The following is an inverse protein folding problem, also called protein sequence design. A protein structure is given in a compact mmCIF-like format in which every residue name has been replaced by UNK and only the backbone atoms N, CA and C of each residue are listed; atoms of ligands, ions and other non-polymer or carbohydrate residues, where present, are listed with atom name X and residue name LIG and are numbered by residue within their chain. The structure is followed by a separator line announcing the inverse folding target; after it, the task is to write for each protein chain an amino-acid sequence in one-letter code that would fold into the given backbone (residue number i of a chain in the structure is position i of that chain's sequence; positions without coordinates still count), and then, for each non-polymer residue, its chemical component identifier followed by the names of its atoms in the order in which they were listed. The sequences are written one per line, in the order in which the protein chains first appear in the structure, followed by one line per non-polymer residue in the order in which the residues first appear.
data_IF_002466685024
#
_entry.id   IF_002466685024
#
_cell.length_a   1.000
_cell.length_b   1.000
_cell.length_c   1.000
_cell.angle_alpha   90.00
_cell.angle_beta   90.00
_cell.angle_gamma   90.00
#
_symmetry.space_group_name_H-M   'P 1'
#
loop_
_entity.id
_entity.type
_entity.pdbx_description
1 polymer ?
#
# COMPACT_ATOMS: atom_id res chain seq x y z
N UNK A 1 23.94 -74.32 -55.36
CA UNK A 1 24.49 -73.00 -54.66
C UNK A 1 24.09 -71.67 -55.59
N UNK A 2 22.99 -72.21 -55.15
CA UNK A 2 22.16 -70.99 -56.12
C UNK A 2 21.14 -70.01 -54.73
N UNK A 3 21.46 -70.28 -53.45
CA UNK A 3 20.67 -70.12 -52.46
C UNK A 3 21.08 -69.27 -51.58
N UNK A 4 22.43 -69.37 -51.46
CA UNK A 4 23.67 -68.32 -50.34
C UNK A 4 23.33 -67.26 -50.55
N UNK A 5 23.50 -66.29 -52.04
CA UNK A 5 23.70 -64.92 -52.10
C UNK A 5 21.81 -64.57 -52.28
N UNK A 6 20.65 -65.52 -52.25
CA UNK A 6 19.70 -64.73 -51.96
C UNK A 6 19.20 -64.70 -50.80
N UNK A 7 19.97 -65.52 -49.63
CA UNK A 7 19.72 -65.36 -48.25
C UNK A 7 20.55 -64.13 -48.02
N UNK A 8 21.70 -64.04 -47.99
CA UNK A 8 22.47 -62.86 -47.79
C UNK A 8 21.69 -61.53 -48.32
N UNK A 9 20.87 -61.20 -49.66
CA UNK A 9 20.27 -60.47 -50.02
C UNK A 9 19.03 -60.11 -49.35
N UNK A 10 18.18 -61.16 -48.87
CA UNK A 10 17.21 -61.14 -48.01
C UNK A 10 17.42 -60.43 -46.57
N UNK A 11 18.83 -61.02 -45.72
CA UNK A 11 19.16 -60.66 -45.02
C UNK A 11 19.88 -59.21 -44.65
N UNK A 12 20.31 -58.53 -45.92
CA UNK A 12 20.55 -56.97 -45.67
C UNK A 12 19.00 -56.49 -45.67
N UNK A 13 18.12 -56.55 -46.48
CA UNK A 13 16.95 -55.63 -46.89
C UNK A 13 16.13 -56.08 -45.45
N UNK A 14 16.20 -57.05 -45.03
CA UNK A 14 15.15 -57.40 -42.87
C UNK A 14 16.30 -55.95 -42.33
N UNK A 15 17.52 -56.06 -42.50
CA UNK A 15 18.46 -55.51 -41.71
C UNK A 15 17.93 -54.06 -41.82
N UNK A 16 18.09 -53.80 -43.05
CA UNK A 16 17.73 -51.91 -43.57
C UNK A 16 15.89 -51.60 -43.08
N UNK A 17 14.93 -52.41 -43.26
CA UNK A 17 13.73 -52.37 -42.82
C UNK A 17 13.41 -52.17 -41.19
N UNK A 18 14.23 -53.37 -40.42
CA UNK A 18 14.84 -52.52 -38.80
C UNK A 18 15.74 -51.26 -38.93
N UNK A 19 16.72 -50.89 -39.50
CA UNK A 19 16.98 -49.29 -39.28
C UNK A 19 16.13 -48.59 -39.35
N UNK A 20 15.35 -48.88 -40.10
CA UNK A 20 14.45 -47.74 -41.19
C UNK A 20 13.00 -47.58 -39.86
N UNK A 21 12.37 -48.90 -39.65
CA UNK A 21 11.47 -48.62 -38.75
C UNK A 21 12.02 -47.82 -37.19
N UNK A 22 13.10 -48.84 -36.76
CA UNK A 22 13.84 -47.92 -35.45
C UNK A 22 14.24 -45.98 -35.78
N UNK A 23 14.74 -45.90 -36.54
CA UNK A 23 14.82 -44.62 -37.15
C UNK A 23 13.18 -43.80 -37.10
N UNK A 24 12.46 -44.43 -37.27
CA UNK A 24 11.26 -43.92 -37.16
C UNK A 24 10.50 -43.61 -36.58
N UNK A 25 10.73 -44.94 -35.46
CA UNK A 25 10.20 -44.55 -34.07
C UNK A 25 10.92 -44.08 -33.15
N UNK A 26 11.93 -43.63 -33.60
CA UNK A 26 12.62 -42.45 -32.50
C UNK A 26 12.05 -40.95 -32.12
N UNK A 27 11.50 -40.91 -30.68
CA UNK A 27 10.86 -39.77 -30.29
C UNK A 27 11.35 -38.69 -31.05
N UNK A 28 10.74 -37.80 -31.74
CA UNK A 28 11.36 -36.28 -31.92
C UNK A 28 10.94 -35.23 -30.74
N UNK A 29 12.93 -34.29 -30.42
CA UNK A 29 12.39 -33.71 -29.06
C UNK A 29 11.10 -32.82 -29.39
N UNK A 30 10.48 -32.24 -28.63
CA UNK A 30 9.65 -31.29 -28.10
C UNK A 30 10.02 -29.92 -28.13
N UNK A 31 9.52 -29.08 -28.77
CA UNK A 31 10.26 -27.34 -28.69
C UNK A 31 9.20 -27.09 -27.27
N UNK A 32 9.95 -26.30 -26.76
CA UNK A 32 9.60 -25.80 -25.47
C UNK A 32 10.33 -24.24 -25.19
N UNK A 33 9.22 -23.28 -24.83
CA UNK A 33 9.58 -22.19 -24.85
C UNK A 33 10.50 -21.78 -23.15
N UNK A 34 11.54 -21.34 -23.22
CA UNK A 34 12.35 -21.52 -22.25
C UNK A 34 12.97 -19.89 -21.64
N UNK A 35 13.01 -19.60 -20.24
CA UNK A 35 13.62 -18.29 -19.97
C UNK A 35 14.64 -18.50 -18.68
N UNK A 36 15.79 -17.50 -18.78
CA UNK A 36 16.58 -17.45 -17.74
C UNK A 36 15.61 -16.99 -15.98
N UNK A 37 16.06 -17.63 -14.88
CA UNK A 37 15.67 -17.63 -13.86
C UNK A 37 16.62 -16.59 -12.86
N UNK A 38 16.68 -15.83 -12.69
CA UNK A 38 17.31 -14.96 -11.58
C UNK A 38 16.58 -14.69 -9.93
N UNK A 39 17.50 -14.34 -9.07
CA UNK A 39 17.08 -14.54 -7.47
C UNK A 39 17.46 -12.61 -7.37
N UNK A 40 16.09 -12.27 -6.92
CA UNK A 40 16.31 -10.91 -6.63
C UNK A 40 15.55 -10.71 -5.47
N UNK A 41 15.86 -9.74 -4.28
CA UNK A 41 14.55 -9.07 -3.68
C UNK A 41 12.91 -9.08 -4.08
N UNK A 42 12.15 -9.46 -3.46
CA UNK A 42 11.02 -9.61 -3.63
C UNK A 42 10.34 -8.76 -2.32
N UNK A 43 9.54 -7.44 -2.30
CA UNK A 43 9.03 -6.44 -1.62
C UNK A 43 7.50 -7.14 -1.65
N UNK A 44 6.89 -7.06 -0.67
CA UNK A 44 5.27 -7.46 -0.79
C UNK A 44 5.12 -6.04 0.62
N UNK A 45 4.21 -5.53 -0.41
CA UNK A 45 3.66 -3.87 0.15
C UNK A 45 2.20 -4.76 0.86
N UNK A 46 1.87 -3.81 1.79
CA UNK A 46 0.55 -3.38 1.95
C UNK A 46 -0.02 -1.82 2.18
N UNK A 47 -0.93 -1.39 1.28
CA UNK A 47 -0.92 -0.14 1.25
C UNK A 47 -2.86 0.23 1.65
N UNK A 48 -2.58 1.25 2.36
CA UNK A 48 -3.38 1.59 3.82
C UNK A 48 -3.53 3.24 3.47
N UNK A 49 -4.68 3.70 3.45
CA UNK A 49 -5.10 5.58 3.56
C UNK A 49 -4.81 5.40 5.42
N UNK A 50 -4.25 6.46 5.80
CA UNK A 50 -3.99 6.74 6.42
C UNK A 50 -4.45 8.65 6.34
N UNK A 51 -4.94 8.88 7.96
CA UNK A 51 -5.13 10.40 8.46
C UNK A 51 -4.31 11.01 9.40
N UNK A 52 -3.76 12.24 9.16
CA UNK A 52 -3.25 12.35 9.70
C UNK A 52 -3.94 12.76 11.11
N UNK A 53 -3.82 13.28 12.30
CA UNK A 53 -4.96 13.58 13.44
C UNK A 53 -3.44 14.09 14.59
N UNK A 54 -4.11 15.57 15.03
CA UNK A 54 -3.57 16.00 16.14
C UNK A 54 -3.71 15.22 17.84
N UNK A 55 -3.02 15.01 18.18
CA UNK A 55 -3.42 13.97 19.79
C UNK A 55 -3.90 14.85 20.19
N UNK A 56 -3.64 16.16 21.07
CA UNK A 56 -3.99 16.79 22.00
C UNK A 56 -4.15 18.06 21.56
N UNK A 57 -5.84 18.06 21.09
CA UNK A 57 -6.06 19.30 20.20
C UNK A 57 -7.42 19.84 21.61
N UNK A 58 -6.70 20.82 22.17
CA UNK A 58 -8.05 21.63 23.49
C UNK A 58 -8.53 22.84 22.73
N UNK A 59 -9.68 22.69 23.44
CA UNK A 59 -10.74 24.17 22.86
C UNK A 59 -11.11 24.72 24.30
N UNK A 60 -10.25 26.31 23.88
CA UNK A 60 -10.59 26.72 25.43
C UNK A 60 -11.60 27.65 25.74
N UNK A 61 -12.45 27.82 26.41
CA UNK A 61 -13.52 28.58 26.39
C UNK A 61 -13.58 29.93 27.50
N UNK A 62 -14.47 30.72 27.59
CA UNK A 62 -13.74 31.86 28.55
C UNK A 62 -14.89 31.54 29.82
N UNK A 63 -14.37 31.37 30.63
CA UNK A 63 -14.81 30.97 32.48
C UNK A 63 -16.18 32.25 32.69
N UNK A 64 -16.78 33.41 31.89
CA UNK A 64 -16.96 34.23 32.23
C UNK A 64 -17.39 34.80 31.20
N UNK A 65 -18.69 35.36 30.90
CA UNK A 65 -19.43 36.60 30.15
C UNK A 65 -18.75 37.67 30.15
N UNK A 66 -18.42 38.39 28.76
CA UNK A 66 -17.95 39.56 28.76
C UNK A 66 -17.49 39.69 27.66
N UNK A 67 -16.86 40.97 27.33
CA UNK A 67 -16.00 41.66 26.01
C UNK A 67 -14.40 41.04 25.86
N UNK A 68 -13.95 40.14 24.70
CA UNK A 68 -12.81 40.11 24.32
C UNK A 68 -12.02 41.15 23.51
N UNK A 69 -10.68 41.55 24.45
CA UNK A 69 -10.24 42.59 23.65
C UNK A 69 -8.86 41.86 22.56
N UNK A 70 -8.15 42.68 21.97
CA UNK A 70 -7.46 42.09 20.85
C UNK A 70 -6.69 41.08 21.62
N UNK A 71 -7.03 40.07 20.43
CA UNK A 71 -5.87 38.87 21.17
C UNK A 71 -4.30 39.66 20.48
N UNK A 72 -3.35 39.20 21.51
CA UNK A 72 -2.36 40.10 20.97
C UNK A 72 -1.53 37.98 20.37
N UNK A 73 -1.57 36.94 20.13
CA UNK A 73 -1.69 35.91 19.89
C UNK A 73 -1.44 35.58 18.60
N UNK A 74 -0.74 35.45 17.41
CA UNK A 74 -0.52 34.86 16.21
C UNK A 74 -0.48 33.55 16.10
N UNK A 75 -1.02 32.83 15.19
CA UNK A 75 -1.08 31.66 14.60
C UNK A 75 0.45 30.66 14.38
N UNK A 76 0.63 29.72 15.66
CA UNK A 76 2.12 29.12 15.36
C UNK A 76 2.59 29.54 16.77
N UNK A 77 2.41 30.57 17.41
CA UNK A 77 2.95 30.95 18.86
C UNK A 77 2.88 29.46 19.80
N UNK A 78 4.31 29.34 20.32
CA UNK A 78 3.98 28.31 21.40
C UNK A 78 3.42 28.87 22.38
N UNK A 79 2.48 28.71 23.62
CA UNK A 79 1.90 28.60 24.65
C UNK A 79 1.63 27.71 25.41
N UNK A 80 2.31 28.05 26.45
CA UNK A 80 2.18 26.55 27.68
C UNK A 80 1.02 26.53 28.71
N UNK A 81 1.09 25.78 29.25
CA UNK A 81 -0.38 25.69 30.62
C UNK A 81 -0.10 26.81 31.57
N UNK A 82 -1.03 27.26 31.92
CA UNK A 82 -1.46 28.55 32.55
C UNK A 82 -0.95 29.61 31.53
N UNK A 83 -0.99 29.54 30.48
CA UNK A 83 -0.35 31.02 29.68
C UNK A 83 -1.57 31.98 29.63
N UNK A 84 -1.71 33.09 28.89
CA UNK A 84 -3.10 34.21 29.28
C UNK A 84 -3.05 34.34 27.62
N UNK A 85 -4.34 33.48 26.88
CA UNK A 85 -4.75 33.41 25.75
C UNK A 85 -5.43 34.85 25.37
N UNK A 86 -6.22 35.25 26.20
CA UNK A 86 -7.50 36.49 26.16
C UNK A 86 -7.13 37.42 27.07
N UNK A 87 -7.79 38.41 26.99
CA UNK A 87 -8.17 39.10 28.39
C UNK A 87 -9.51 39.51 27.81
N UNK A 88 -10.29 39.13 28.99
CA UNK A 88 -12.18 39.73 28.93
C UNK A 88 -12.62 41.07 29.80
N UNK A 89 -12.96 41.95 29.45
CA UNK A 89 -13.82 43.28 29.61
C UNK A 89 -14.79 42.52 30.58
N UNK A 90 -15.27 42.87 31.63
CA UNK A 90 -16.61 42.92 32.35
C UNK A 90 -17.61 43.10 31.64
N UNK A 91 -19.06 42.92 31.33
CA UNK A 91 -19.92 43.20 30.76
C UNK A 91 -20.51 44.67 31.60
N UNK A 92 -20.69 45.86 30.56
CA UNK A 92 -20.92 47.22 31.68
C UNK A 92 -22.30 47.05 32.54
N UNK A 93 -22.35 47.35 33.78
CA UNK A 93 -23.03 46.71 34.83
C UNK A 93 -24.78 47.20 34.25
N UNK A 94 -25.55 46.58 34.36
CA UNK A 94 -26.68 46.91 34.20
C UNK A 94 -27.33 48.11 35.46
N UNK A 95 -27.73 49.44 34.92
CA UNK A 95 -27.94 50.41 35.67
C UNK A 95 -28.65 49.58 36.94
N UNK A 96 -28.51 50.31 37.81
CA UNK A 96 -29.05 49.61 39.03
C UNK A 96 -30.40 50.46 38.99
N UNK A 97 -31.62 49.68 38.64
CA UNK A 97 -32.87 50.16 38.88
C UNK A 97 -34.06 49.61 40.00
N UNK A 98 -33.81 50.14 40.95
CA UNK A 98 -34.38 50.12 42.57
C UNK A 98 -35.78 49.44 41.82
N UNK A 99 -36.79 48.98 40.60
CA UNK A 99 -37.65 48.31 40.07
C UNK A 99 -37.33 47.17 40.30
N UNK A 100 -35.70 46.52 39.01
CA UNK A 100 -35.86 45.22 39.23
C UNK A 100 -35.59 44.20 40.53
N UNK A 101 -35.20 44.84 41.66
CA UNK A 101 -35.34 44.63 43.07
C UNK A 101 -36.00 44.30 44.00
N UNK A 102 -37.01 44.54 43.50
CA UNK A 102 -38.30 44.49 44.11
C UNK A 102 -39.55 43.64 43.22
N UNK A 103 -39.04 42.91 42.92
CA UNK A 103 -39.55 41.43 41.81
C UNK A 103 -38.74 40.26 42.49
#
# INVERSE_FOLDING_TARGET
MGNWRRRIGLGLVAAAILAALAWGFMPQPATVDTAQVTRGPLAVTVDEEGRTRVIDRFVISAPVAGFARRVELDVGDAVGGGGVLARLEPSPSEVLDPRTRAE
#
